data_IF_146736691210
#
_entry.id   IF_146736691210
#
_cell.length_a   1.000
_cell.length_b   1.000
_cell.length_c   1.000
_cell.angle_alpha   90.00
_cell.angle_beta   90.00
_cell.angle_gamma   90.00
#
_symmetry.space_group_name_H-M   'P 1'
#
loop_
_entity.id
_entity.type
_entity.pdbx_description
1 polymer ?
#
# COMPACT_ATOMS: atom_id res chain seq x y z
N UNK A 1 -46.91 -70.09 -38.85
CA UNK A 1 -47.71 -69.40 -39.14
C UNK A 1 -47.56 -67.52 -38.76
N UNK A 2 -47.35 -66.78 -39.54
CA UNK A 2 -47.46 -65.31 -39.49
C UNK A 2 -48.80 -64.99 -38.87
N UNK A 3 -49.21 -64.21 -38.08
CA UNK A 3 -49.60 -62.72 -38.52
C UNK A 3 -48.45 -61.25 -37.77
N UNK A 4 -47.79 -60.86 -38.17
CA UNK A 4 -48.41 -58.93 -38.49
C UNK A 4 -49.05 -58.24 -37.50
N UNK A 5 -48.75 -57.58 -36.98
CA UNK A 5 -49.14 -56.08 -37.13
C UNK A 5 -48.18 -54.77 -36.57
N UNK A 6 -48.12 -53.80 -37.14
CA UNK A 6 -47.34 -52.69 -37.35
C UNK A 6 -46.85 -51.81 -36.46
N UNK A 7 -45.44 -52.00 -36.80
CA UNK A 7 -44.60 -50.56 -36.55
C UNK A 7 -45.10 -49.55 -36.12
N UNK A 8 -45.19 -48.63 -34.96
CA UNK A 8 -45.38 -46.97 -34.72
C UNK A 8 -44.06 -46.37 -35.36
N UNK A 9 -43.88 -45.53 -36.39
CA UNK A 9 -42.86 -44.66 -36.49
C UNK A 9 -43.34 -43.27 -35.04
N UNK A 10 -42.35 -43.21 -34.33
CA UNK A 10 -42.30 -41.65 -33.89
C UNK A 10 -41.21 -40.72 -34.44
N UNK A 11 -41.86 -40.12 -35.13
CA UNK A 11 -40.47 -38.71 -35.67
C UNK A 11 -39.97 -38.23 -34.46
N UNK A 12 -38.30 -38.55 -34.31
CA UNK A 12 -37.71 -37.53 -33.70
C UNK A 12 -37.31 -36.42 -34.29
N UNK A 13 -38.16 -35.14 -33.96
CA UNK A 13 -38.35 -33.86 -34.57
C UNK A 13 -36.51 -33.33 -34.16
N UNK A 14 -35.30 -33.40 -34.67
CA UNK A 14 -34.07 -32.73 -34.58
C UNK A 14 -34.46 -31.38 -34.60
N UNK A 15 -34.45 -30.64 -33.51
CA UNK A 15 -34.29 -29.01 -32.91
C UNK A 15 -32.67 -28.60 -33.87
N UNK A 16 -32.83 -28.35 -35.00
CA UNK A 16 -31.54 -27.84 -35.39
C UNK A 16 -31.41 -26.93 -34.85
N UNK A 17 -30.82 -26.52 -34.01
CA UNK A 17 -30.51 -25.07 -33.03
C UNK A 17 -29.43 -24.61 -34.29
N UNK A 18 -29.80 -23.83 -34.52
CA UNK A 18 -29.22 -22.90 -35.27
C UNK A 18 -27.58 -22.29 -34.81
N UNK A 19 -26.53 -23.08 -35.43
CA UNK A 19 -25.17 -22.14 -34.66
C UNK A 19 -24.90 -20.86 -35.64
N UNK A 20 -25.51 -19.92 -34.63
CA UNK A 20 -24.92 -18.50 -35.31
C UNK A 20 -23.15 -19.04 -34.73
N UNK A 21 -22.61 -18.35 -35.85
CA UNK A 21 -20.73 -18.09 -35.51
C UNK A 21 -20.87 -17.02 -35.17
N UNK A 22 -20.58 -17.31 -33.54
CA UNK A 22 -19.71 -16.57 -32.40
C UNK A 22 -18.60 -16.03 -33.33
N UNK A 23 -18.95 -14.45 -33.42
CA UNK A 23 -18.45 -13.58 -34.47
C UNK A 23 -17.36 -13.43 -33.22
N UNK A 24 -15.71 -13.76 -33.77
CA UNK A 24 -14.47 -13.16 -33.09
C UNK A 24 -14.53 -12.00 -32.54
N UNK A 25 -15.30 -11.49 -31.57
CA UNK A 25 -15.02 -10.20 -31.24
C UNK A 25 -13.45 -9.51 -31.92
N UNK A 26 -13.57 -8.68 -32.64
CA UNK A 26 -11.95 -8.07 -32.90
C UNK A 26 -11.27 -7.02 -31.83
N UNK A 27 -10.14 -8.28 -31.02
CA UNK A 27 -9.36 -7.53 -30.25
C UNK A 27 -8.64 -6.72 -30.98
N UNK A 28 -9.04 -5.45 -30.94
CA UNK A 28 -8.25 -4.59 -31.84
C UNK A 28 -6.93 -4.27 -31.40
N UNK A 29 -5.98 -4.83 -32.39
CA UNK A 29 -4.87 -5.34 -32.02
C UNK A 29 -4.01 -3.14 -31.95
N UNK A 30 -3.11 -2.70 -30.85
CA UNK A 30 -2.57 -1.96 -30.28
C UNK A 30 -1.93 -1.52 -32.08
N UNK A 31 -1.94 -0.37 -32.50
CA UNK A 31 -1.30 0.47 -33.69
C UNK A 31 0.26 0.13 -32.80
N UNK A 32 0.99 -0.59 -34.19
CA UNK A 32 2.70 -1.23 -34.41
C UNK A 32 3.46 0.27 -33.50
N UNK A 33 3.07 1.54 -33.47
CA UNK A 33 3.60 2.27 -33.18
C UNK A 33 3.61 2.77 -31.59
N UNK A 34 1.78 2.69 -30.97
CA UNK A 34 1.92 2.51 -29.16
C UNK A 34 2.38 1.04 -28.82
N UNK A 35 2.36 -0.02 -29.65
CA UNK A 35 3.10 -1.05 -28.82
C UNK A 35 4.48 -0.90 -28.96
N UNK A 36 5.33 -0.28 -29.96
CA UNK A 36 6.76 -0.25 -29.97
C UNK A 36 7.15 1.13 -28.67
N UNK A 37 6.49 2.16 -29.02
CA UNK A 37 6.24 3.37 -27.45
C UNK A 37 6.29 2.36 -25.93
N UNK A 38 5.23 1.87 -26.09
CA UNK A 38 4.89 1.33 -24.77
C UNK A 38 6.29 0.17 -24.46
N UNK A 39 6.86 -0.31 -25.33
CA UNK A 39 8.18 -1.32 -25.22
C UNK A 39 9.17 -0.58 -24.81
N UNK A 40 9.25 1.07 -25.25
CA UNK A 40 10.89 1.68 -25.13
C UNK A 40 10.39 2.46 -23.65
N UNK A 41 9.23 2.82 -23.42
CA UNK A 41 8.92 3.21 -22.13
C UNK A 41 9.23 1.85 -20.78
N UNK A 42 8.75 1.17 -21.44
CA UNK A 42 9.10 -0.11 -19.86
C UNK A 42 10.55 -0.44 -20.16
N UNK A 43 11.30 -0.04 -21.51
CA UNK A 43 13.27 -0.53 -21.20
C UNK A 43 13.88 0.43 -20.67
N UNK A 44 13.24 1.79 -20.78
CA UNK A 44 13.78 2.81 -20.13
C UNK A 44 13.50 3.21 -18.57
N UNK A 45 12.36 2.58 -18.31
CA UNK A 45 12.27 2.30 -16.76
C UNK A 45 12.49 1.27 -15.94
N UNK A 46 12.64 0.09 -16.83
CA UNK A 46 13.42 -1.08 -15.98
C UNK A 46 15.22 -0.38 -15.63
N UNK A 47 15.88 0.39 -17.09
CA UNK A 47 17.23 0.60 -16.68
C UNK A 47 17.39 2.23 -16.28
N UNK A 48 16.30 2.82 -15.85
CA UNK A 48 16.43 3.88 -14.58
C UNK A 48 16.06 3.38 -13.17
N UNK A 49 15.32 2.37 -13.09
CA UNK A 49 15.44 1.42 -12.13
C UNK A 49 17.00 0.66 -11.46
N UNK A 50 17.17 0.19 -12.70
CA UNK A 50 18.20 -0.60 -12.43
C UNK A 50 19.73 0.12 -12.09
N UNK A 51 19.96 1.28 -12.87
CA UNK A 51 20.37 2.77 -12.56
C UNK A 51 21.00 3.32 -11.24
N UNK A 52 19.70 3.55 -10.36
CA UNK A 52 19.50 3.74 -9.61
C UNK A 52 19.97 2.86 -7.90
N UNK A 53 19.59 1.78 -8.04
CA UNK A 53 20.12 0.71 -7.70
C UNK A 53 22.04 0.44 -7.34
N UNK A 54 21.96 0.79 -8.80
CA UNK A 54 23.33 0.80 -8.94
C UNK A 54 24.23 2.54 -8.81
N UNK A 55 23.39 3.30 -7.82
CA UNK A 55 23.82 4.89 -7.57
C UNK A 55 23.90 5.60 -8.82
N UNK A 56 24.03 4.86 -9.86
CA UNK A 56 24.36 5.77 -11.23
C UNK A 56 23.35 6.73 -11.37
N UNK A 57 22.51 7.37 -10.60
CA UNK A 57 22.04 8.81 -10.42
C UNK A 57 21.59 9.66 -11.85
N UNK A 58 22.91 10.03 -12.18
CA UNK A 58 23.03 10.32 -13.76
C UNK A 58 22.62 9.86 -15.16
N UNK A 59 22.56 8.26 -15.22
CA UNK A 59 22.11 7.24 -15.78
C UNK A 59 20.57 7.32 -15.69
N UNK A 60 20.38 7.01 -14.47
CA UNK A 60 18.94 6.53 -14.02
C UNK A 60 17.92 8.10 -14.38
N UNK A 61 18.32 9.31 -14.05
CA UNK A 61 17.48 10.54 -14.69
C UNK A 61 17.76 10.96 -15.85
N UNK A 62 18.60 10.07 -16.66
CA UNK A 62 18.53 10.13 -18.03
C UNK A 62 17.40 8.93 -18.78
N UNK A 63 17.51 7.80 -18.45
CA UNK A 63 16.52 7.01 -18.38
C UNK A 63 15.42 7.34 -18.32
N UNK A 64 14.65 7.61 -16.90
CA UNK A 64 13.41 8.02 -16.64
C UNK A 64 13.14 9.52 -17.36
N UNK A 65 13.88 10.29 -17.92
CA UNK A 65 13.75 11.56 -18.29
C UNK A 65 12.87 10.88 -20.24
N UNK A 66 13.90 9.79 -20.37
CA UNK A 66 13.42 9.02 -21.85
C UNK A 66 12.30 8.24 -21.67
N UNK A 67 11.95 7.42 -20.38
CA UNK A 67 10.76 6.96 -20.45
C UNK A 67 9.23 8.31 -20.42
N UNK A 68 9.61 9.39 -19.72
CA UNK A 68 8.29 10.55 -19.73
C UNK A 68 8.70 11.07 -21.34
N UNK A 69 9.12 10.96 -21.79
CA UNK A 69 9.17 11.31 -23.26
C UNK A 69 8.25 10.22 -24.30
N UNK A 70 8.63 9.12 -23.63
CA UNK A 70 7.87 7.95 -24.59
C UNK A 70 6.15 8.15 -24.00
N UNK A 71 6.10 8.34 -22.98
CA UNK A 71 4.54 8.65 -22.22
C UNK A 71 4.65 10.22 -21.14
N UNK A 72 4.36 11.07 -22.19
CA UNK A 72 4.45 12.41 -21.68
C UNK A 72 3.31 12.61 -20.40
N UNK A 73 3.50 13.21 -19.38
CA UNK A 73 2.63 13.05 -18.19
C UNK A 73 2.47 12.00 -17.23
N UNK A 74 3.14 10.74 -17.88
CA UNK A 74 2.91 9.33 -16.60
C UNK A 74 3.78 9.59 -15.75
N UNK A 75 2.69 9.00 -14.49
CA UNK A 75 2.96 9.48 -12.83
C UNK A 75 4.54 8.93 -12.47
N UNK A 76 4.48 7.30 -12.90
CA UNK A 76 5.47 6.37 -12.63
C UNK A 76 6.79 7.17 -12.98
N UNK A 77 7.35 7.34 -13.81
CA UNK A 77 8.50 8.26 -14.58
C UNK A 77 8.41 9.53 -14.18
N UNK A 78 7.49 10.20 -14.10
CA UNK A 78 7.42 11.96 -13.58
C UNK A 78 8.01 11.37 -11.97
N UNK A 79 7.12 10.47 -11.33
CA UNK A 79 7.70 10.51 -9.73
C UNK A 79 9.37 9.87 -10.00
N UNK A 80 9.82 9.17 -10.65
CA UNK A 80 10.51 9.06 -10.70
C UNK A 80 11.81 9.80 -10.62
N UNK A 81 11.91 10.29 -11.90
CA UNK A 81 12.73 11.72 -12.22
C UNK A 81 12.50 12.47 -10.90
N UNK A 82 11.66 13.01 -10.25
CA UNK A 82 11.66 13.82 -9.21
C UNK A 82 12.60 13.26 -7.99
N UNK A 83 12.10 12.34 -7.73
CA UNK A 83 12.98 11.51 -6.83
C UNK A 83 14.38 11.40 -6.56
N UNK A 84 15.11 11.17 -8.10
CA UNK A 84 16.12 10.93 -8.22
C UNK A 84 17.14 11.74 -7.81
N UNK A 85 16.32 13.32 -8.54
CA UNK A 85 17.10 14.54 -7.67
C UNK A 85 17.41 14.46 -6.26
N UNK A 86 16.29 14.08 -5.34
CA UNK A 86 16.42 14.55 -4.25
C UNK A 86 18.10 13.17 -3.51
N UNK A 87 17.58 11.95 -4.48
CA UNK A 87 18.68 10.91 -3.93
C UNK A 87 20.10 11.38 -4.19
N UNK A 88 20.62 12.28 -5.40
CA UNK A 88 21.62 12.77 -5.85
C UNK A 88 22.11 13.61 -4.40
N UNK A 89 21.17 14.57 -3.99
CA UNK A 89 21.57 15.94 -3.19
C UNK A 89 21.61 14.85 -1.70
N UNK A 90 21.65 13.78 -1.55
CA UNK A 90 21.70 13.01 -0.27
C UNK A 90 22.58 12.41 -0.31
N UNK A 91 23.30 11.76 -1.38
CA UNK A 91 24.72 10.47 -1.53
C UNK A 91 25.59 11.82 -1.48
N UNK A 92 25.85 12.83 -2.20
CA UNK A 92 26.77 13.59 -1.76
C UNK A 92 26.70 14.45 -0.27
N UNK A 93 26.03 14.32 0.54
CA UNK A 93 25.92 14.47 1.78
C UNK A 93 26.57 13.05 2.88
N UNK A 94 26.20 12.00 2.31
CA UNK A 94 26.23 10.72 3.15
C UNK A 94 27.54 10.12 2.79
N UNK A 95 27.89 10.19 1.61
CA UNK A 95 28.99 9.37 1.04
C UNK A 95 28.60 8.05 0.83
N UNK A 96 30.28 7.16 0.51
CA UNK A 96 29.43 5.75 0.33
C UNK A 96 29.80 4.42 1.32
N UNK A 97 29.30 5.00 2.36
CA UNK A 97 28.73 4.25 3.41
C UNK A 97 27.86 3.25 3.72
N UNK A 98 26.89 3.32 3.02
CA UNK A 98 25.96 2.21 2.99
C UNK A 98 25.31 1.77 1.68
N UNK A 99 24.87 0.27 1.73
CA UNK A 99 24.27 -0.14 0.37
C UNK A 99 23.05 0.15 0.10
N UNK A 100 22.02 0.08 1.14
CA UNK A 100 20.50 0.72 0.98
C UNK A 100 20.14 1.74 1.56
N UNK A 101 19.69 2.53 0.79
CA UNK A 101 18.15 3.97 1.45
C UNK A 101 17.41 3.74 0.76
N UNK A 102 16.16 3.14 1.86
CA UNK A 102 15.08 3.61 1.98
C UNK A 102 14.30 4.66 2.21
N UNK A 103 14.26 5.65 1.49
CA UNK A 103 13.55 6.85 1.57
C UNK A 103 12.11 7.16 0.75
N UNK A 104 11.18 7.78 1.46
CA UNK A 104 10.27 7.91 0.78
C UNK A 104 10.31 9.61 0.19
N UNK A 105 9.47 9.88 -1.22
CA UNK A 105 9.87 11.48 -1.28
C UNK A 105 8.18 12.19 -1.68
N UNK A 106 8.08 12.63 -1.21
CA UNK A 106 6.41 12.95 -1.40
C UNK A 106 6.40 13.30 -2.55
N UNK A 107 5.01 12.83 -3.36
CA UNK A 107 4.49 13.34 -4.78
C UNK A 107 4.03 14.55 -4.94
N UNK A 108 3.90 15.26 -3.58
CA UNK A 108 3.02 16.62 -3.59
C UNK A 108 3.62 17.79 -2.84
N UNK A 109 5.04 17.67 -3.12
CA UNK A 109 5.99 18.88 -2.49
C UNK A 109 5.29 20.33 -3.03
N UNK A 110 4.63 21.48 -1.83
CA UNK A 110 4.05 22.48 -1.89
C UNK A 110 2.52 22.60 -1.69
N UNK A 111 1.80 21.34 -1.56
CA UNK A 111 0.32 21.56 -0.84
C UNK A 111 0.39 21.78 0.64
N UNK A 112 -0.54 22.59 0.70
CA UNK A 112 -0.52 22.65 2.39
C UNK A 112 -0.62 21.09 3.37
N UNK A 113 0.33 21.14 4.36
CA UNK A 113 0.53 20.02 4.80
C UNK A 113 -0.59 20.18 6.32
N UNK A 114 -0.82 18.71 6.19
CA UNK A 114 -2.15 19.23 7.35
C UNK A 114 -1.56 19.44 8.73
N UNK A 115 -2.52 20.82 9.53
CA UNK A 115 -2.79 20.65 10.82
C UNK A 115 -2.73 19.45 11.50
N UNK A 116 -2.00 19.32 12.32
CA UNK A 116 -2.16 17.97 13.31
C UNK A 116 -4.02 18.25 13.71
N UNK A 117 -4.74 17.49 13.85
CA UNK A 117 -6.23 17.59 13.94
C UNK A 117 -6.12 18.79 15.21
N UNK A 118 -5.91 19.66 15.44
CA UNK A 118 -6.39 20.20 16.68
C UNK A 118 -8.48 19.78 17.34
N UNK A 119 -7.96 19.12 18.08
CA UNK A 119 -9.30 18.81 19.24
C UNK A 119 -9.29 17.41 19.89
N UNK A 120 -9.40 17.22 20.92
CA UNK A 120 -10.09 17.21 22.25
C UNK A 120 -10.03 17.54 23.00
N UNK A 121 -10.70 18.41 24.27
CA UNK A 121 -10.68 19.03 25.39
C UNK A 121 -9.38 18.40 26.64
N UNK A 122 -8.76 18.94 27.11
CA UNK A 122 -7.64 18.86 28.08
C UNK A 122 -8.30 18.32 29.46
N UNK A 123 -8.90 16.94 29.26
CA UNK A 123 -9.46 16.36 30.45
C UNK A 123 -9.05 14.71 30.25
N UNK A 124 -8.33 13.98 31.36
CA UNK A 124 -7.97 12.67 30.89
C UNK A 124 -9.51 12.17 30.35
N UNK A 125 -9.04 10.92 29.27
CA UNK A 125 -10.03 10.15 28.84
C UNK A 125 -10.07 8.47 30.12
N UNK A 126 -11.02 8.58 30.32
CA UNK A 126 -10.98 7.17 31.34
C UNK A 126 -11.65 5.86 30.70
N UNK A 127 -10.48 4.94 30.47
CA UNK A 127 -11.18 3.66 29.97
C UNK A 127 -12.63 3.15 30.50
N UNK A 128 -13.19 1.83 30.27
CA UNK A 128 -14.22 1.64 31.19
C UNK A 128 -14.09 1.07 32.38
N UNK A 129 -12.80 0.92 32.94
CA UNK A 129 -12.18 0.52 34.60
C UNK A 129 -12.03 1.78 35.05
N UNK A 130 -12.41 2.74 34.79
CA UNK A 130 -12.29 4.40 35.37
C UNK A 130 -10.79 4.33 35.48
N UNK A 131 -9.68 3.62 35.00
CA UNK A 131 -8.32 3.82 34.81
C UNK A 131 -8.48 5.31 33.44
N UNK A 132 -7.43 5.99 33.29
CA UNK A 132 -6.53 6.61 32.46
C UNK A 132 -6.12 5.60 31.35
N UNK A 133 -6.89 6.41 30.14
CA UNK A 133 -6.93 5.27 28.78
C UNK A 133 -5.29 5.36 28.17
N UNK A 134 -4.76 6.67 27.94
CA UNK A 134 -3.45 6.54 27.81
C UNK A 134 -2.59 7.34 28.44
N UNK A 135 -2.36 7.04 29.67
CA UNK A 135 -1.52 7.61 30.61
C UNK A 135 0.02 8.36 30.14
N UNK A 136 0.10 7.51 29.43
CA UNK A 136 1.66 7.90 28.42
C UNK A 136 1.69 9.30 27.83
N UNK A 137 2.70 10.05 27.70
CA UNK A 137 2.87 11.54 26.47
C UNK A 137 2.69 10.56 24.94
N UNK A 138 3.15 9.97 24.39
CA UNK A 138 3.43 9.15 23.40
C UNK A 138 1.64 8.96 22.77
N UNK A 139 1.31 9.59 21.82
CA UNK A 139 -0.33 8.98 21.19
C UNK A 139 -0.99 8.23 20.22
N UNK A 140 -1.55 7.53 20.19
CA UNK A 140 -1.53 6.77 18.80
C UNK A 140 -1.23 7.54 17.33
N UNK A 141 -0.39 7.05 16.36
CA UNK A 141 0.03 7.63 15.45
C UNK A 141 -0.02 6.56 14.43
N UNK A 142 -0.79 7.08 13.16
CA UNK A 142 -0.50 6.22 12.19
C UNK A 142 0.76 6.25 11.16
N UNK A 143 1.29 5.18 10.50
CA UNK A 143 2.59 5.27 9.87
C UNK A 143 2.32 5.49 8.57
N UNK A 144 2.17 6.96 8.60
CA UNK A 144 1.71 7.02 7.11
C UNK A 144 2.28 9.14 7.15
N UNK A 145 3.13 9.13 5.50
CA UNK A 145 3.95 10.31 5.75
C UNK A 145 2.96 11.31 6.14
N UNK A 146 3.45 12.66 7.01
CA UNK A 146 2.77 13.65 7.45
C UNK A 146 2.26 14.85 6.28
N UNK A 147 2.97 14.65 5.55
CA UNK A 147 3.32 15.66 4.53
C UNK A 147 2.24 14.98 3.26
N UNK A 148 1.54 13.55 3.30
CA UNK A 148 1.21 13.15 1.96
C UNK A 148 -0.20 12.74 2.68
N UNK A 149 -1.33 13.37 2.29
CA UNK A 149 -2.52 13.15 2.64
C UNK A 149 -3.41 11.92 1.53
N UNK A 150 -2.43 11.38 0.66
CA UNK A 150 -3.01 10.49 -0.20
C UNK A 150 -2.07 9.11 -0.12
N UNK A 151 -2.34 8.58 0.88
CA UNK A 151 -1.48 6.82 0.70
C UNK A 151 -1.78 5.90 -0.82
N UNK A 152 -1.11 5.52 -1.35
CA UNK A 152 -0.92 4.90 -2.46
C UNK A 152 -0.43 3.51 -2.51
N UNK A 153 -1.39 2.41 -2.94
CA UNK A 153 -0.58 1.14 -2.84
C UNK A 153 -0.73 0.28 -3.96
N UNK A 154 0.19 -0.23 -4.43
CA UNK A 154 -0.57 -1.54 -5.75
C UNK A 154 -1.28 -2.88 -5.33
N UNK A 155 -1.02 -2.83 -3.80
CA UNK A 155 -1.84 -4.24 -3.27
C UNK A 155 -2.93 -4.18 -3.34
N UNK A 156 -3.73 -5.17 -3.53
CA UNK A 156 -5.29 -5.76 -3.41
C UNK A 156 -5.52 -5.58 -2.07
N UNK A 157 -4.54 -5.89 -0.92
CA UNK A 157 -4.84 -6.20 0.27
C UNK A 157 -3.67 -5.53 1.29
N UNK A 158 -3.78 -4.47 1.23
CA UNK A 158 -2.26 -3.73 2.00
C UNK A 158 -2.96 -3.63 3.57
N UNK A 159 -1.39 -3.80 4.00
CA UNK A 159 -1.00 -3.57 5.32
C UNK A 159 -1.38 -2.49 5.92
N UNK A 160 -1.82 -1.90 7.07
CA UNK A 160 -1.85 -0.68 7.46
C UNK A 160 -1.25 -0.90 9.34
N UNK A 161 -0.28 0.00 9.42
CA UNK A 161 0.67 -0.26 10.53
C UNK A 161 0.39 1.26 11.49
N UNK A 162 0.21 1.06 12.94
CA UNK A 162 -0.22 1.96 13.54
C UNK A 162 1.03 2.16 14.72
N UNK A 163 0.77 3.40 15.35
CA UNK A 163 1.91 2.80 17.00
C UNK A 163 0.92 3.05 17.61
N UNK A 164 1.02 2.29 18.96
CA UNK A 164 -0.05 2.23 19.88
C UNK A 164 0.79 2.35 21.52
N UNK A 165 0.30 3.18 21.60
CA UNK A 165 1.16 3.52 23.22
C UNK A 165 0.47 2.56 24.20
N UNK A 166 1.30 2.73 25.41
CA UNK A 166 0.21 1.84 26.50
C UNK A 166 -0.86 2.81 27.00
N UNK A 167 -1.80 1.06 26.69
CA UNK A 167 -3.42 2.29 27.19
C UNK A 167 -4.03 0.95 27.71
N UNK A 168 -4.67 1.79 28.80
CA UNK A 168 -6.05 0.80 29.46
C UNK A 168 -7.02 0.32 28.86
N UNK A 169 -7.25 0.58 27.68
CA UNK A 169 -8.39 0.44 26.63
C UNK A 169 -8.16 -1.40 26.01
N UNK A 170 -9.76 -1.86 26.19
CA UNK A 170 -9.48 -3.21 25.90
C UNK A 170 -9.52 -3.90 24.54
N UNK A 171 -9.86 -2.70 23.27
CA UNK A 171 -10.20 -3.32 22.30
C UNK A 171 -9.71 -1.97 21.19
N UNK A 172 -8.95 -1.83 20.13
CA UNK A 172 -8.76 -1.32 19.09
C UNK A 172 -9.60 -1.76 17.90
N UNK A 173 -9.82 -0.65 17.02
CA UNK A 173 -10.82 -0.88 15.85
C UNK A 173 -10.01 -0.55 14.29
N UNK A 174 -10.07 -1.36 13.39
CA UNK A 174 -9.79 -0.48 12.24
C UNK A 174 -11.08 -0.69 10.90
N UNK A 175 -11.65 0.69 10.49
CA UNK A 175 -12.47 1.11 9.37
C UNK A 175 -12.22 1.16 8.59
N UNK A 176 -12.59 0.53 7.36
CA UNK A 176 -11.96 0.96 6.04
C UNK A 176 -13.86 1.34 5.01
N UNK A 177 -13.63 2.59 4.78
CA UNK A 177 -14.96 3.04 4.08
C UNK A 177 -14.55 3.31 2.72
N UNK A 178 -15.25 3.45 1.66
CA UNK A 178 -15.38 4.11 0.33
C UNK A 178 -15.31 5.08 0.00
N UNK A 179 -15.50 5.46 -1.40
CA UNK A 179 -15.58 7.26 -1.45
C UNK A 179 -16.93 7.80 -1.42
N UNK A 180 -18.30 7.04 -1.04
CA UNK A 180 -19.10 6.86 -0.87
C UNK A 180 -19.50 6.96 0.93
N UNK A 181 -18.30 6.67 1.66
CA UNK A 181 -18.87 6.34 3.14
C UNK A 181 -18.99 5.43 3.81
N UNK A 182 -19.60 4.24 2.85
CA UNK A 182 -20.20 3.18 3.05
C UNK A 182 -18.78 1.72 3.32
N UNK A 183 -18.89 1.68 5.04
CA UNK A 183 -18.02 0.48 5.52
C UNK A 183 -18.31 -0.43 4.51
N UNK A 184 -16.29 -0.65 3.88
CA UNK A 184 -16.43 -1.98 3.07
C UNK A 184 -15.69 -3.00 4.41
N UNK A 185 -14.89 -2.72 4.74
CA UNK A 185 -14.12 -3.31 6.07
C UNK A 185 -14.46 -3.06 7.82
N UNK A 186 -14.19 -3.61 8.59
CA UNK A 186 -14.62 -3.43 10.13
C UNK A 186 -13.96 -4.41 10.83
N UNK A 187 -12.87 -4.24 11.72
CA UNK A 187 -12.34 -5.38 12.54
C UNK A 187 -11.97 -4.46 13.69
N UNK A 188 -12.63 -5.59 15.23
CA UNK A 188 -12.32 -5.11 16.22
C UNK A 188 -11.15 -6.13 16.36
N UNK A 189 -10.16 -5.52 17.48
CA UNK A 189 -8.69 -6.20 17.96
C UNK A 189 -8.93 -6.39 19.24
N UNK A 190 -8.10 -6.94 20.19
CA UNK A 190 -7.91 -6.98 21.53
C UNK A 190 -6.51 -5.53 21.42
N UNK A 191 -6.27 -5.26 22.65
CA UNK A 191 -5.23 -4.46 22.57
C UNK A 191 -3.58 -5.13 23.00
N UNK A 192 -2.83 -4.50 22.51
CA UNK A 192 -1.62 -5.42 22.35
C UNK A 192 -1.13 -5.20 23.75
N UNK A 193 -0.46 -5.97 24.81
CA UNK A 193 0.05 -5.92 25.95
C UNK A 193 1.15 -4.74 26.06
N UNK A 194 1.86 -4.61 25.45
CA UNK A 194 3.15 -3.61 25.36
C UNK A 194 2.62 -2.46 23.80
N UNK A 195 2.97 -1.71 24.61
CA UNK A 195 3.60 -0.16 23.79
C UNK A 195 4.33 -0.53 22.07
N UNK A 196 3.72 -0.09 21.18
CA UNK A 196 4.30 -0.44 20.28
C UNK A 196 4.16 -0.25 18.50
N UNK A 197 4.41 -1.00 17.51
CA UNK A 197 4.42 -0.87 16.13
C UNK A 197 3.32 -1.63 15.88
N UNK A 198 1.80 -1.98 15.38
CA UNK A 198 1.19 -2.88 15.25
C UNK A 198 0.86 -3.00 13.67
N UNK A 199 1.08 -3.97 12.91
CA UNK A 199 1.03 -4.45 11.42
C UNK A 199 -0.55 -4.97 11.41
N UNK A 200 -1.57 -4.45 10.56
CA UNK A 200 -3.10 -5.35 10.08
C UNK A 200 -3.01 -5.37 9.27
N UNK A 201 -3.19 -6.80 8.42
CA UNK A 201 -3.79 -6.76 6.69
C UNK A 201 -5.03 -6.90 6.40
N UNK A 202 -5.28 -6.04 5.42
CA UNK A 202 -6.50 -6.57 5.25
C UNK A 202 -6.67 -8.34 4.44
N UNK A 203 -7.64 -8.79 5.15
CA UNK A 203 -7.48 -10.13 4.91
C UNK A 203 -7.82 -10.70 3.57
N UNK A 204 -7.30 -11.44 3.06
CA UNK A 204 -7.81 -12.24 1.46
C UNK A 204 -8.89 -13.18 1.83
N UNK A 205 -9.64 -12.63 2.38
CA UNK A 205 -11.09 -13.73 2.34
C UNK A 205 -11.87 -13.31 1.19
N UNK A 206 -12.94 -14.45 0.91
CA UNK A 206 -13.58 -14.34 0.20
C UNK A 206 -14.90 -13.22 0.29
N UNK A 207 -14.99 -12.63 1.78
CA UNK A 207 -16.36 -11.96 2.34
C UNK A 207 -15.83 -10.43 2.31
N UNK A 208 -14.53 -10.39 2.44
CA UNK A 208 -14.04 -9.28 2.70
C UNK A 208 -13.32 -8.26 1.16
N UNK A 209 -13.72 -7.15 0.74
CA UNK A 209 -13.59 -6.98 -0.84
C UNK A 209 -12.17 -6.65 -1.01
N UNK A 210 -11.29 -6.69 -1.36
CA UNK A 210 -10.24 -6.35 -2.02
C UNK A 210 -10.35 -4.58 -2.67
N UNK A 211 -9.52 -4.13 -2.65
CA UNK A 211 -9.36 -2.73 -2.75
C UNK A 211 -8.88 -2.51 -4.26
N UNK A 212 -10.15 -1.74 -4.80
CA UNK A 212 -10.19 -1.72 -6.59
C UNK A 212 -9.02 -0.90 -6.87
N UNK A 213 -8.59 -0.99 -8.22
CA UNK A 213 -7.83 -0.19 -9.06
C UNK A 213 -8.30 1.10 -9.34
N UNK A 214 -7.92 2.06 -9.17
CA UNK A 214 -8.42 3.31 -9.22
C UNK A 214 -9.57 3.99 -8.53
N UNK A 215 -9.70 3.13 -7.12
CA UNK A 215 -10.03 3.63 -6.12
C UNK A 215 -9.57 4.45 -4.87
N UNK A 216 -10.22 4.90 -4.38
CA UNK A 216 -10.02 5.62 -3.03
C UNK A 216 -11.11 4.95 -1.90
N UNK A 217 -9.89 4.53 -0.89
CA UNK A 217 -10.88 4.38 0.56
C UNK A 217 -10.29 5.50 1.71
N UNK A 218 -11.10 5.38 2.66
CA UNK A 218 -11.12 5.87 3.84
C UNK A 218 -10.74 4.92 4.80
N UNK A 219 -9.59 5.04 5.94
CA UNK A 219 -9.81 4.33 7.22
C UNK A 219 -9.64 5.28 7.96
N UNK A 220 -10.11 4.66 9.72
CA UNK A 220 -10.12 5.25 10.87
C UNK A 220 -9.32 3.97 11.33
N UNK A 221 -8.44 4.40 12.45
CA UNK A 221 -7.96 3.49 13.63
C UNK A 221 -8.32 4.28 14.32
N UNK A 222 -8.91 3.32 15.59
CA UNK A 222 -9.67 3.86 16.97
C UNK A 222 -9.23 2.59 18.36
N UNK A 223 -9.02 3.29 19.39
CA UNK A 223 -8.68 2.79 20.55
C UNK A 223 -9.75 3.26 21.14
N UNK A 224 -10.20 2.29 21.70
CA UNK A 224 -11.29 1.80 22.02
C UNK A 224 -11.39 2.17 23.29
N UNK A 225 -11.49 2.99 24.15
CA UNK A 225 -11.12 3.52 25.67
C UNK A 225 -12.46 3.05 26.74
N UNK A 226 -14.18 3.42 25.77
CA UNK A 226 -15.53 2.55 26.70
C UNK A 226 -16.04 2.67 25.52
N UNK A 227 -16.40 1.23 25.68
CA UNK A 227 -17.17 0.83 24.53
C UNK A 227 -18.66 1.33 24.48
N UNK A 228 -19.12 1.38 26.06
CA UNK A 228 -20.30 2.74 25.77
C UNK A 228 -20.02 3.74 25.82
N UNK A 229 -19.48 4.90 25.63
CA UNK A 229 -18.89 6.05 24.80
C UNK A 229 -17.85 6.28 23.80
N UNK A 230 -17.74 6.17 22.93
CA UNK A 230 -17.45 6.17 21.89
C UNK A 230 -16.44 7.44 21.66
N UNK A 231 -17.49 8.50 22.35
CA UNK A 231 -16.54 9.85 22.13
C UNK A 231 -15.05 9.95 22.89
N UNK A 232 -15.17 9.05 23.89
CA UNK A 232 -13.50 9.01 24.31
C UNK A 232 -12.41 8.14 23.44
N UNK A 233 -13.06 7.77 22.59
CA UNK A 233 -11.92 6.63 21.83
C UNK A 233 -10.84 7.78 21.29
N UNK A 234 -9.53 7.84 21.17
CA UNK A 234 -8.14 7.76 20.03
C UNK A 234 -8.63 7.12 18.95
N UNK A 235 -8.45 8.38 17.76
CA UNK A 235 -8.70 8.27 16.25
C UNK A 235 -7.41 8.71 15.63
N UNK A 236 -7.04 8.01 14.55
CA UNK A 236 -6.44 8.91 13.98
C UNK A 236 -6.62 8.00 12.15
N UNK A 237 -6.65 8.67 11.33
CA UNK A 237 -7.07 8.68 10.30
C UNK A 237 -6.78 9.03 8.46
N UNK A 238 -6.65 8.34 7.55
CA UNK A 238 -6.43 8.64 6.16
C UNK A 238 -7.10 8.25 5.10
N UNK A 239 -6.42 8.41 3.86
CA UNK A 239 -6.63 7.89 2.83
C UNK A 239 -6.04 7.22 2.08
N UNK A 240 -6.62 5.96 1.34
CA UNK A 240 -5.47 4.81 0.84
C UNK A 240 -6.00 4.91 -1.13
N UNK A 241 -5.51 5.30 -2.09
CA UNK A 241 -5.73 5.10 -2.94
C UNK A 241 -5.35 3.70 -3.83
N UNK A 242 -6.00 2.17 -4.10
CA UNK A 242 -5.17 1.54 -4.89
C UNK A 242 -5.06 1.61 -6.49
N UNK A 243 -3.87 1.88 -6.52
CA UNK A 243 -3.29 2.17 -8.33
C UNK A 243 -2.65 0.81 -9.40
N UNK A 244 -3.25 1.21 -10.34
CA UNK A 244 -2.63 -0.43 -11.18
C UNK A 244 -1.19 0.10 -11.62
N UNK A 245 -0.55 -1.50 -10.98
CA UNK A 245 0.93 -1.42 -10.99
C UNK A 245 1.21 -1.47 -12.31
N UNK A 246 2.27 -0.27 -12.57
CA UNK A 246 3.17 -0.64 -13.97
C UNK A 246 3.85 -1.68 -14.43
N UNK A 247 3.86 -1.92 -15.74
CA UNK A 247 4.64 -3.39 -16.15
C UNK A 247 5.83 -3.20 -15.59
N UNK A 248 6.70 -2.30 -16.10
CA UNK A 248 7.69 -2.11 -16.29
C UNK A 248 8.62 -2.38 -14.62
N UNK A 249 8.04 -1.32 -14.05
CA UNK A 249 7.90 -1.52 -11.72
C UNK A 249 8.14 -3.00 -11.69
N UNK A 250 6.61 -3.83 -12.18
CA UNK A 250 6.41 -5.20 -11.47
C UNK A 250 7.66 -6.08 -12.68
N UNK A 251 8.50 -6.01 -13.73
CA UNK A 251 9.36 -6.89 -13.98
C UNK A 251 10.82 -6.46 -13.05
N UNK A 252 11.01 -5.42 -12.69
CA UNK A 252 12.33 -4.77 -11.81
C UNK A 252 11.74 -5.63 -10.65
N UNK A 253 10.63 -5.48 -9.84
CA UNK A 253 10.48 -5.79 -8.36
C UNK A 253 10.90 -7.60 -8.63
N UNK A 254 10.10 -8.05 -9.47
CA UNK A 254 10.71 -9.62 -9.47
C UNK A 254 11.98 -10.02 -9.84
N UNK A 255 12.75 -8.99 -10.20
CA UNK A 255 14.02 -9.58 -10.25
C UNK A 255 15.35 -9.47 -8.84
N UNK A 256 14.54 -8.73 -8.10
CA UNK A 256 14.95 -8.13 -6.98
C UNK A 256 15.06 -8.83 -5.60
N UNK A 257 15.73 -8.32 -4.18
CA UNK A 257 15.41 -9.00 -3.34
C UNK A 257 14.04 -8.36 -2.48
N UNK A 258 13.61 -8.44 -1.26
CA UNK A 258 12.64 -7.58 -0.68
C UNK A 258 12.72 -6.43 -0.21
N UNK A 259 14.41 -6.46 0.43
CA UNK A 259 15.05 -5.33 0.86
C UNK A 259 14.96 -4.20 -0.18
N UNK A 260 15.44 -4.40 -1.37
CA UNK A 260 15.81 -3.82 -2.61
C UNK A 260 13.81 -3.52 -3.56
N UNK A 261 13.14 -4.30 -3.18
CA UNK A 261 11.60 -4.17 -3.45
C UNK A 261 10.97 -2.53 -2.88
N UNK A 262 11.16 -2.42 -1.48
CA UNK A 262 11.00 -1.80 -0.75
C UNK A 262 11.89 -0.34 -1.36
N UNK A 263 12.67 -0.10 -1.60
CA UNK A 263 13.88 0.82 -1.96
C UNK A 263 12.41 1.78 -3.01
N UNK A 264 12.76 0.35 -4.30
CA UNK A 264 12.16 0.66 -5.66
C UNK A 264 9.99 1.14 -5.37
N UNK A 265 9.67 0.86 -4.41
CA UNK A 265 8.47 0.84 -3.74
C UNK A 265 8.11 2.20 -3.51
N UNK A 266 9.21 3.17 -2.34
CA UNK A 266 9.60 3.97 -1.83
C UNK A 266 10.04 5.12 -2.81
N UNK A 267 10.64 4.78 -3.91
CA UNK A 267 11.26 5.50 -4.98
C UNK A 267 10.08 6.30 -6.41
N UNK A 268 9.28 4.72 -6.10
CA UNK A 268 7.84 5.03 -6.89
C UNK A 268 7.11 5.81 -6.25
N UNK A 269 7.30 5.89 -5.32
CA UNK A 269 6.04 6.70 -4.33
C UNK A 269 5.11 6.21 -3.63
N UNK A 270 5.01 4.81 -3.66
CA UNK A 270 4.07 3.88 -2.37
C UNK A 270 4.71 3.40 -1.13
N UNK A 271 4.13 4.77 -0.63
CA UNK A 271 5.09 3.77 0.94
C UNK A 271 4.32 3.14 1.96
N UNK A 272 3.30 2.69 1.39
CA UNK A 272 2.14 1.74 1.82
C UNK A 272 2.78 -0.10 1.64
N UNK A 273 3.17 0.04 0.41
CA UNK A 273 3.94 -1.26 -0.39
C UNK A 273 5.67 -0.96 0.30
N UNK A 274 6.16 -0.17 0.09
CA UNK A 274 7.35 -0.37 1.09
C UNK A 274 7.17 -0.56 2.20
N UNK A 275 6.63 0.13 3.14
CA UNK A 275 6.55 0.03 4.76
C UNK A 275 6.19 -1.06 5.07
N UNK A 276 5.17 -2.18 4.08
CA UNK A 276 4.51 -3.55 4.30
C UNK A 276 5.78 -4.47 4.43
N UNK A 277 6.80 -4.16 3.42
CA UNK A 277 7.93 -4.86 3.08
C UNK A 277 8.52 -5.42 4.12
N UNK A 278 9.25 -3.64 4.43
CA UNK A 278 10.33 -3.13 5.70
C UNK A 278 9.83 -3.94 7.17
N UNK A 279 8.41 -3.81 7.36
CA UNK A 279 8.08 -4.58 8.52
C UNK A 279 7.93 -5.98 8.52
N UNK A 280 8.02 -6.32 7.72
CA UNK A 280 7.69 -7.66 8.02
C UNK A 280 9.66 -8.64 7.60
N UNK A 281 10.68 -7.52 6.53
CA UNK A 281 11.98 -7.92 7.02
C UNK A 281 12.62 -7.46 8.40
N UNK A 282 11.61 -6.76 9.44
CA UNK A 282 12.14 -6.12 10.40
C UNK A 282 11.54 -7.54 11.66
N UNK A 283 10.49 -8.07 11.27
CA UNK A 283 9.90 -9.00 11.87
C UNK A 283 10.86 -10.27 11.76
N UNK A 284 10.85 -11.18 10.51
CA UNK A 284 12.03 -11.60 10.39
C UNK A 284 13.64 -11.58 10.66
N UNK A 285 13.84 -10.62 10.94
CA UNK A 285 15.49 -10.51 10.83
C UNK A 285 15.50 -9.35 11.69
N UNK A 286 15.03 -10.14 13.43
CA UNK A 286 15.35 -8.40 14.37
C UNK A 286 16.35 -7.55 14.38
N UNK A 287 17.84 -8.26 14.40
CA UNK A 287 18.75 -8.02 14.67
C UNK A 287 19.81 -7.71 13.20
N UNK A 288 18.94 -7.65 12.26
CA UNK A 288 19.82 -7.10 10.94
C UNK A 288 20.26 -5.46 11.10
N UNK A 289 21.00 -5.28 10.81
CA UNK A 289 21.42 -3.09 11.25
C UNK A 289 21.25 -2.75 9.45
N UNK A 290 21.31 -3.76 9.05
CA UNK A 290 20.81 -2.57 7.51
C UNK A 290 19.12 -2.90 7.31
N UNK A 291 18.38 -3.40 8.04
CA UNK A 291 16.81 -3.99 7.85
C UNK A 291 16.66 -2.77 9.05
N UNK A 292 17.08 -2.57 9.71
CA UNK A 292 16.92 -1.38 11.05
C UNK A 292 17.19 -0.34 10.43
N UNK A 293 18.41 0.24 9.94
CA UNK A 293 18.78 1.23 8.88
C UNK A 293 17.58 1.76 8.15
N UNK A 294 17.21 1.00 7.44
CA UNK A 294 16.75 0.97 6.02
C UNK A 294 14.70 1.96 7.14
N UNK A 295 14.39 0.93 7.85
CA UNK A 295 13.46 1.19 8.91
C UNK A 295 13.53 2.88 8.85
N UNK A 296 14.63 2.87 9.86
CA UNK A 296 14.58 4.43 10.28
C UNK A 296 14.56 5.41 9.25
N UNK A 297 15.31 5.07 8.16
CA UNK A 297 15.54 6.07 7.39
C UNK A 297 14.06 6.14 6.15
N UNK A 298 13.31 5.16 6.31
CA UNK A 298 11.92 5.46 5.82
C UNK A 298 11.12 6.17 6.71
N UNK A 299 10.85 5.89 8.02
CA UNK A 299 10.16 6.41 8.69
C UNK A 299 10.26 8.07 9.21
N UNK A 300 11.85 8.25 9.05
CA UNK A 300 12.60 9.41 9.46
C UNK A 300 12.15 10.52 7.93
N UNK A 301 12.21 9.93 6.93
CA UNK A 301 11.77 10.83 5.64
C UNK A 301 10.64 10.84 5.33
N UNK A 302 9.32 9.88 6.48
CA UNK A 302 7.90 10.21 6.47
C UNK A 302 7.30 11.13 7.40
N UNK A 303 8.60 11.69 8.01
CA UNK A 303 8.38 12.86 9.42
C UNK A 303 7.90 11.87 10.43
N UNK A 304 7.76 10.70 11.00
CA UNK A 304 7.76 9.63 11.94
C UNK A 304 8.60 9.77 12.69
N UNK A 305 10.13 10.74 12.92
CA UNK A 305 11.32 10.48 13.88
C UNK A 305 11.19 9.61 15.05
N UNK A 306 9.69 10.57 15.72
CA UNK A 306 9.53 10.26 17.64
C UNK A 306 8.93 8.75 17.67
N UNK A 307 8.95 7.67 16.58
CA UNK A 307 8.75 6.24 16.47
C UNK A 307 9.57 5.49 16.16
N UNK A 308 11.21 6.03 15.36
CA UNK A 308 11.89 5.25 14.26
C UNK A 308 12.29 3.73 14.84
N UNK A 309 12.43 3.89 16.63
CA UNK A 309 13.11 2.95 17.78
C UNK A 309 11.98 2.48 18.23
N UNK A 310 10.83 2.39 18.04
CA UNK A 310 9.33 1.70 18.75
C UNK A 310 9.65 0.12 18.21
N UNK A 311 9.51 -0.73 18.92
CA UNK A 311 9.37 -2.17 18.91
C UNK A 311 8.52 -2.48 17.72
N UNK A 312 8.31 -3.60 16.63
CA UNK A 312 7.07 -3.99 16.25
C UNK A 312 6.40 -5.09 16.87
N UNK A 313 5.20 -4.70 18.14
CA UNK A 313 4.97 -6.06 18.31
C UNK A 313 3.91 -6.60 17.50
N UNK A 314 3.20 -7.99 18.39
CA UNK A 314 3.00 -9.39 17.51
C UNK A 314 1.40 -8.84 18.37
N UNK A 315 0.35 -8.50 17.61
CA UNK A 315 -1.31 -8.24 17.42
C UNK A 315 -1.75 -9.66 17.05
N UNK A 316 -2.45 -9.35 18.04
CA UNK A 316 -4.27 -9.87 17.65
C UNK A 316 -4.30 -11.29 17.06
N UNK A 317 -4.41 -12.20 17.45
CA UNK A 317 -4.81 -13.50 16.79
C UNK A 317 -6.55 -13.22 17.31
N UNK A 318 -6.93 -13.38 16.65
CA UNK A 318 -8.90 -13.44 16.65
C UNK A 318 -9.08 -14.23 17.60
N UNK A 319 -8.96 -14.69 19.32
CA UNK A 319 -9.25 -15.50 19.55
C UNK A 319 -11.01 -16.17 19.52
#
# INVERSE_FOLDING_TARGET
MKPFFLIRCVCVTLMLGSLLPVSADKVVALPAYLAQAQSNYNQYMQMGYSATRQRNYSAALNYFKQALQERPGDRYATTAVNNIQIYVSRDRRNGNKRQTYVTYIPTNLGKPVRQVQGGTRAGQRLSENGAVCIPGKKRLMALTPTFDPMQRTTAANPSFLFYVPQTSAPVMELVLSDDQDNVVYQQTLPTPTKAGIVSLNLPEKSDVPSLKVGKTYHWDFSIICDRSDRQLDYIVSGSIQRIAPDAALMTELKKVKPEEQAAIYALSGFWEDSLAILSELRKSSPNDLTIKNDWEDLLRSGGLEEITQEPLVSCCTIQ
#
